data_IF_229850166220
#
_entry.id   IF_229850166220
#
_cell.length_a   1.000
_cell.length_b   1.000
_cell.length_c   1.000
_cell.angle_alpha   90.00
_cell.angle_beta   90.00
_cell.angle_gamma   90.00
#
_symmetry.space_group_name_H-M   'P 1'
#
loop_
_entity.id
_entity.type
_entity.pdbx_description
1 polymer ?
#
# COMPACT_ATOMS: atom_id res chain seq x y z
N UNK A 1 -7.52 -4.08 1.07
CA UNK A 1 -7.79 -5.31 0.35
C UNK A 1 -7.76 -4.51 -1.29
N UNK A 2 -7.45 -5.05 -2.29
CA UNK A 2 -8.35 -4.83 -3.82
C UNK A 2 -9.28 -5.83 -4.37
N UNK A 3 -9.72 -5.56 -4.63
CA UNK A 3 -10.69 -6.42 -5.54
C UNK A 3 -10.05 -7.12 -6.82
N UNK A 4 -10.56 -8.46 -6.67
CA UNK A 4 -9.67 -9.51 -7.70
C UNK A 4 -10.39 -9.23 -9.48
N UNK A 5 -9.49 -9.32 -10.20
CA UNK A 5 -10.33 -9.26 -11.37
C UNK A 5 -11.31 -10.53 -11.43
N UNK A 6 -12.43 -10.05 -12.52
CA UNK A 6 -13.59 -10.38 -13.12
C UNK A 6 -14.43 -10.41 -11.70
N UNK A 7 -14.31 -9.77 -10.39
CA UNK A 7 -15.24 -9.64 -8.95
C UNK A 7 -16.65 -9.08 -9.90
N UNK A 8 -16.42 -8.03 -10.84
CA UNK A 8 -17.37 -7.00 -10.72
C UNK A 8 -18.07 -7.10 -12.35
N UNK A 9 -19.50 -6.79 -12.09
CA UNK A 9 -20.25 -7.09 -13.43
C UNK A 9 -19.88 -5.98 -14.33
N UNK A 10 -20.04 -6.44 -15.90
CA UNK A 10 -19.26 -5.75 -16.52
C UNK A 10 -19.37 -3.83 -16.67
N UNK A 11 -20.96 -3.95 -16.64
CA UNK A 11 -21.40 -2.66 -16.24
C UNK A 11 -20.99 -1.81 -15.19
N UNK A 12 -20.48 -2.61 -13.82
CA UNK A 12 -20.22 -1.81 -12.83
C UNK A 12 -18.62 -1.39 -12.95
N UNK A 13 -18.01 -2.40 -13.38
CA UNK A 13 -16.33 -2.26 -13.68
C UNK A 13 -16.29 -1.19 -14.70
N UNK A 14 -17.50 -0.45 -15.38
CA UNK A 14 -17.14 0.48 -16.70
C UNK A 14 -17.42 2.07 -15.36
N UNK A 15 -18.77 1.63 -14.80
CA UNK A 15 -19.11 2.52 -14.29
C UNK A 15 -17.85 3.15 -12.95
N UNK A 16 -17.46 2.38 -12.18
CA UNK A 16 -16.22 2.57 -11.28
C UNK A 16 -14.71 3.15 -12.06
N UNK A 17 -14.35 2.60 -13.33
CA UNK A 17 -14.00 3.10 -14.08
C UNK A 17 -14.43 4.31 -15.01
N UNK A 18 -15.51 4.94 -15.11
CA UNK A 18 -15.63 6.51 -15.18
C UNK A 18 -15.38 7.14 -14.25
N UNK A 19 -15.86 6.77 -13.04
CA UNK A 19 -15.79 7.91 -11.86
C UNK A 19 -14.24 7.63 -11.47
N UNK A 20 -13.43 6.95 -11.19
CA UNK A 20 -12.18 7.07 -11.02
C UNK A 20 -11.45 7.62 -12.31
N UNK A 21 -11.70 7.74 -13.11
CA UNK A 21 -11.16 8.96 -14.54
C UNK A 21 -10.88 10.26 -14.13
N UNK A 22 -11.90 11.15 -13.86
CA UNK A 22 -11.93 12.11 -12.83
C UNK A 22 -10.80 12.57 -12.21
N UNK A 23 -11.01 11.27 -11.12
CA UNK A 23 -10.39 11.65 -10.16
C UNK A 23 -8.52 11.67 -9.99
N UNK A 24 -8.18 10.60 -11.10
CA UNK A 24 -7.00 10.34 -11.23
C UNK A 24 -6.25 11.75 -12.04
N UNK A 25 -7.65 12.16 -13.49
CA UNK A 25 -7.15 13.20 -13.89
C UNK A 25 -6.40 14.13 -12.96
N UNK A 26 -7.39 14.84 -12.11
CA UNK A 26 -7.35 15.87 -11.10
C UNK A 26 -5.65 15.41 -10.28
N UNK A 27 -5.71 14.11 -10.36
CA UNK A 27 -4.63 14.03 -9.29
C UNK A 27 -3.23 14.43 -10.02
N UNK A 28 -3.27 14.10 -11.45
CA UNK A 28 -2.15 14.19 -12.53
C UNK A 28 -2.07 15.78 -13.14
N UNK A 29 -3.17 16.14 -12.86
CA UNK A 29 -3.04 17.85 -13.07
C UNK A 29 -2.27 18.55 -11.67
N UNK A 30 -2.20 17.90 -11.07
CA UNK A 30 -1.83 18.42 -9.74
C UNK A 30 -0.57 18.10 -9.48
N UNK A 31 0.31 17.07 -10.32
CA UNK A 31 1.29 16.81 -10.43
C UNK A 31 2.63 17.36 -10.61
N UNK A 32 3.95 17.64 -9.59
CA UNK A 32 4.68 18.69 -9.98
C UNK A 32 5.54 18.24 -11.43
N UNK A 33 5.31 19.52 -11.97
CA UNK A 33 5.96 19.84 -13.35
C UNK A 33 7.75 19.45 -13.32
N UNK A 34 7.67 18.47 -14.00
CA UNK A 34 9.65 18.46 -14.32
C UNK A 34 9.94 19.73 -14.67
N UNK A 35 9.78 20.74 -15.76
CA UNK A 35 9.77 21.74 -15.67
C UNK A 35 10.11 23.07 -14.66
N UNK A 36 9.55 22.71 -13.58
CA UNK A 36 9.32 24.07 -12.90
C UNK A 36 10.42 23.85 -11.72
N UNK A 37 11.80 22.71 -12.20
CA UNK A 37 12.49 22.59 -10.91
C UNK A 37 13.80 23.36 -11.62
N UNK A 38 14.21 23.61 -12.98
CA UNK A 38 15.17 24.47 -13.55
C UNK A 38 15.11 26.29 -12.45
N UNK A 39 13.91 26.22 -12.46
CA UNK A 39 13.76 27.87 -12.20
C UNK A 39 14.08 28.02 -10.45
N UNK A 40 14.50 27.18 -9.16
CA UNK A 40 14.48 27.34 -8.03
C UNK A 40 15.17 26.42 -7.47
N UNK A 41 16.72 26.86 -7.45
CA UNK A 41 17.76 25.83 -6.83
C UNK A 41 17.37 26.12 -4.87
N UNK A 42 17.24 27.29 -4.59
CA UNK A 42 17.36 27.11 -2.94
C UNK A 42 15.90 26.94 -2.50
N UNK A 43 16.03 26.18 -1.56
CA UNK A 43 15.56 25.89 -0.15
C UNK A 43 14.49 25.13 0.19
N UNK A 44 14.42 24.06 -1.06
CA UNK A 44 13.54 22.98 -0.58
C UNK A 44 13.86 21.47 -1.10
N UNK A 45 13.34 20.67 -0.76
CA UNK A 45 13.26 19.38 -1.67
C UNK A 45 12.07 19.22 -2.66
N UNK A 46 12.91 18.72 -3.80
CA UNK A 46 12.10 19.05 -4.75
C UNK A 46 10.29 18.27 -4.41
N UNK A 47 9.41 18.75 -4.57
CA UNK A 47 8.40 17.88 -4.72
C UNK A 47 8.34 17.22 -5.76
N UNK A 48 8.99 16.93 -6.85
CA UNK A 48 9.02 15.48 -7.42
C UNK A 48 9.82 14.68 -6.96
N UNK A 49 10.94 14.27 -5.98
CA UNK A 49 11.57 13.87 -4.93
C UNK A 49 10.79 12.71 -4.03
N UNK A 50 10.25 13.96 -3.67
CA UNK A 50 9.22 13.28 -2.39
C UNK A 50 8.14 12.78 -3.12
N UNK A 51 7.34 12.75 -4.35
CA UNK A 51 6.58 12.15 -4.98
C UNK A 51 7.34 10.71 -5.75
N UNK A 52 8.44 10.76 -6.22
CA UNK A 52 8.94 9.39 -6.48
C UNK A 52 9.52 8.59 -5.56
N UNK A 53 9.94 8.98 -3.79
CA UNK A 53 10.26 8.68 -3.31
C UNK A 53 8.77 7.83 -2.55
N UNK A 54 7.31 8.30 -2.14
CA UNK A 54 6.73 8.13 -1.90
C UNK A 54 5.81 6.65 -2.55
N UNK A 55 5.87 6.98 -4.29
CA UNK A 55 5.50 5.82 -5.25
C UNK A 55 6.29 4.97 -5.39
N UNK A 56 7.48 4.79 -5.35
CA UNK A 56 8.55 3.93 -5.12
C UNK A 56 8.67 3.35 -4.06
N UNK A 57 8.34 3.89 -2.70
CA UNK A 57 7.70 3.10 -1.73
C UNK A 57 6.32 2.40 -1.02
N UNK A 58 5.66 3.14 -2.21
CA UNK A 58 4.05 2.25 -2.15
C UNK A 58 4.27 1.42 -3.03
N UNK A 59 5.20 0.85 -4.10
CA UNK A 59 5.31 0.01 -5.20
C UNK A 59 5.95 -1.25 -4.17
N UNK A 60 6.88 -0.87 -3.77
CA UNK A 60 7.80 -1.65 -2.97
C UNK A 60 7.26 -2.47 -1.82
N UNK A 61 6.72 -1.80 -0.98
CA UNK A 61 5.78 -2.31 0.20
C UNK A 61 4.23 -3.35 -0.16
N UNK A 62 3.68 -2.54 -1.20
CA UNK A 62 2.78 -3.80 -1.77
C UNK A 62 3.14 -4.83 -2.29
N UNK A 63 4.50 -5.15 -2.59
CA UNK A 63 4.85 -6.51 -2.97
C UNK A 63 5.42 -7.14 -2.24
N UNK A 64 5.53 -6.92 -1.01
CA UNK A 64 5.81 -7.64 0.32
C UNK A 64 4.61 -8.36 0.73
N UNK A 65 4.97 -9.50 0.30
CA UNK A 65 3.91 -10.44 0.73
C UNK A 65 3.87 -10.90 2.28
N UNK A 66 3.21 -10.59 2.90
CA UNK A 66 3.01 -10.59 4.48
C UNK A 66 2.11 -12.34 4.58
N UNK A 67 3.08 -13.45 5.14
CA UNK A 67 1.66 -14.38 5.33
C UNK A 67 0.83 -14.08 6.65
N UNK A 68 -0.46 -14.29 6.51
CA UNK A 68 -1.19 -14.25 7.33
C UNK A 68 -2.51 -15.65 7.66
N UNK A 69 -1.90 -16.38 8.69
CA UNK A 69 -1.44 -17.84 9.01
C UNK A 69 -3.02 -18.15 9.39
N UNK A 70 -4.01 -16.95 9.90
CA UNK A 70 -5.11 -17.83 10.10
C UNK A 70 -6.24 -18.22 9.07
N UNK A 71 -6.11 -17.53 7.53
CA UNK A 71 -6.55 -17.79 6.65
C UNK A 71 -5.36 -18.59 5.65
N UNK A 72 -4.66 -19.08 5.62
CA UNK A 72 -3.63 -19.48 4.53
C UNK A 72 -3.13 -18.73 3.08
N UNK A 73 -3.28 -17.26 3.64
CA UNK A 73 -3.50 -16.34 2.46
C UNK A 73 -2.03 -15.29 2.90
N UNK A 74 -1.61 -14.51 1.84
CA UNK A 74 -1.05 -13.82 1.68
C UNK A 74 -1.62 -12.24 1.72
N UNK A 75 -0.95 -11.24 2.32
CA UNK A 75 -1.55 -9.71 2.58
C UNK A 75 -0.61 -8.85 2.20
N UNK A 76 -0.59 -7.71 1.97
CA UNK A 76 0.45 -6.85 1.43
C UNK A 76 0.29 -5.25 2.04
N UNK A 77 0.95 -4.70 2.53
CA UNK A 77 1.27 -3.38 3.34
C UNK A 77 0.75 -2.29 2.14
N UNK A 78 -0.46 -1.22 2.65
CA UNK A 78 -1.08 -0.22 1.22
C UNK A 78 -0.21 0.83 1.61
N UNK A 79 0.49 1.70 2.86
CA UNK A 79 0.85 2.86 3.47
C UNK A 79 -0.08 3.86 2.62
N UNK A 80 -0.66 3.64 1.73
CA UNK A 80 -1.86 4.89 1.21
C UNK A 80 -2.16 6.05 1.71
N UNK A 81 -2.33 5.45 3.40
CA UNK A 81 -2.87 6.38 4.37
C UNK A 81 -1.90 7.87 5.03
N UNK A 82 -0.67 6.87 5.44
CA UNK A 82 0.55 7.86 5.80
C UNK A 82 0.69 8.67 4.79
N UNK A 83 1.57 8.26 3.39
CA UNK A 83 1.86 8.72 2.56
C UNK A 83 0.39 10.09 1.80
N UNK A 84 -0.59 9.97 2.30
CA UNK A 84 -1.31 10.84 1.71
C UNK A 84 -1.32 12.08 3.04
N UNK A 85 -0.76 11.60 4.13
CA UNK A 85 -0.31 12.71 5.53
C UNK A 85 0.29 13.37 4.63
N UNK A 86 1.47 12.66 4.55
CA UNK A 86 3.22 13.24 4.47
C UNK A 86 2.69 13.96 2.81
N UNK A 87 2.12 13.72 1.68
CA UNK A 87 2.38 14.12 0.34
C UNK A 87 1.12 14.93 -0.17
N UNK A 88 -0.14 14.61 0.55
CA UNK A 88 -1.30 14.99 0.29
C UNK A 88 -1.85 13.90 -0.57
N UNK A 89 -3.53 14.24 -0.35
CA UNK A 89 -4.39 13.06 -1.06
C UNK A 89 -4.28 13.58 -2.68
N UNK A 90 -4.53 14.80 -3.03
CA UNK A 90 -4.57 15.00 -4.79
C UNK A 90 -3.19 14.33 -4.94
N UNK A 91 -1.58 14.09 -4.50
CA UNK A 91 -0.62 13.88 -4.98
C UNK A 91 -0.27 12.12 -4.92
N UNK A 92 -0.86 11.50 -3.90
CA UNK A 92 -1.05 10.03 -3.86
C UNK A 92 -1.84 9.41 -4.69
N UNK A 93 -2.87 9.96 -5.43
CA UNK A 93 -4.16 9.05 -6.33
C UNK A 93 -3.73 8.33 -7.58
N UNK A 94 -2.44 9.26 -8.29
CA UNK A 94 -1.80 9.24 -9.13
C UNK A 94 -1.22 7.79 -9.29
N UNK A 95 -0.09 8.07 -8.04
CA UNK A 95 1.14 7.11 -7.78
C UNK A 95 0.63 5.56 -7.40
N UNK A 96 -1.16 5.69 -6.68
CA UNK A 96 -1.59 4.56 -6.31
C UNK A 96 -2.06 3.78 -7.77
N UNK A 97 -2.90 4.66 -8.42
CA UNK A 97 -3.25 4.21 -9.95
C UNK A 97 -2.26 3.47 -10.51
N UNK A 98 -0.98 4.21 -10.94
CA UNK A 98 0.34 3.82 -11.63
C UNK A 98 0.63 2.25 -11.39
N UNK A 99 0.72 2.23 -9.38
CA UNK A 99 1.11 1.10 -8.65
C UNK A 99 0.25 -0.33 -8.73
N UNK A 100 -1.33 0.13 -8.80
CA UNK A 100 -2.19 -0.69 -9.38
C UNK A 100 -2.28 -1.27 -10.91
N UNK A 101 -1.71 -0.64 -11.60
CA UNK A 101 -1.94 -1.12 -13.17
C UNK A 101 -0.14 -1.99 -12.85
N UNK A 102 0.61 -1.35 -12.56
CA UNK A 102 1.33 -2.78 -12.29
C UNK A 102 1.39 -3.95 -12.12
N UNK A 103 0.82 -3.62 -10.97
CA UNK A 103 -0.04 -5.27 -10.24
C UNK A 103 -1.05 -6.18 -10.79
N UNK A 104 -1.37 -5.17 -11.59
CA UNK A 104 -2.59 -6.17 -12.39
C UNK A 104 -1.86 -6.72 -13.80
N UNK A 105 -0.94 -6.09 -14.63
CA UNK A 105 -0.02 -6.10 -15.48
C UNK A 105 0.53 -7.38 -15.35
N UNK A 106 2.01 -6.98 -14.24
CA UNK A 106 3.15 -7.67 -14.14
C UNK A 106 2.84 -9.33 -13.05
N UNK A 107 1.75 -8.53 -11.85
CA UNK A 107 2.09 -9.65 -10.91
C UNK A 107 0.77 -10.43 -10.80
N UNK A 108 -0.24 -10.15 -11.52
CA UNK A 108 -1.63 -10.91 -11.46
C UNK A 108 -2.06 -10.36 -10.34
N UNK A 109 -2.00 -9.38 -9.89
CA UNK A 109 -2.24 -8.98 -8.54
C UNK A 109 -3.39 -7.55 -8.51
N UNK A 110 -4.40 -8.12 -7.85
CA UNK A 110 -6.05 -7.25 -8.36
C UNK A 110 -6.37 -7.69 -10.19
N UNK A 111 -6.98 -6.17 -10.47
CA UNK A 111 -7.65 -6.84 -11.59
C UNK A 111 -7.36 -5.00 -12.66
N UNK A 112 -8.07 -5.66 -14.06
CA UNK A 112 -7.98 -4.37 -14.66
C UNK A 112 -9.15 -3.92 -14.65
N UNK A 113 -10.29 -4.84 -14.88
CA UNK A 113 -11.91 -4.62 -14.63
C UNK A 113 -11.96 -3.97 -13.31
N UNK A 114 -11.36 -3.87 -12.52
CA UNK A 114 -11.29 -3.74 -10.99
C UNK A 114 -10.27 -2.10 -10.64
N UNK A 115 -9.79 -1.80 -11.39
CA UNK A 115 -8.83 -0.97 -11.34
C UNK A 115 -9.16 0.48 -11.23
N UNK A 116 -10.77 0.96 -11.58
CA UNK A 116 -11.38 1.84 -11.15
C UNK A 116 -11.66 2.11 -9.91
N UNK A 117 -12.09 0.78 -8.97
CA UNK A 117 -13.06 0.81 -7.39
C UNK A 117 -11.61 1.20 -6.73
N UNK A 118 -10.74 0.02 -6.96
CA UNK A 118 -9.67 -0.46 -6.49
C UNK A 118 -8.45 1.00 -5.75
N UNK A 119 -8.87 2.22 -7.32
CA UNK A 119 -7.88 3.30 -7.41
C UNK A 119 -8.77 4.08 -6.35
N UNK A 120 -10.41 4.20 -6.08
CA UNK A 120 -11.16 5.24 -5.44
C UNK A 120 -11.08 5.11 -4.37
N UNK A 121 -10.91 3.53 -4.18
CA UNK A 121 -10.78 2.77 -2.32
C UNK A 121 -9.58 3.33 -1.76
N UNK A 122 -8.29 2.52 -2.42
CA UNK A 122 -6.92 2.57 -1.85
C UNK A 122 -6.34 4.16 -2.03
N UNK A 123 -6.78 4.71 -3.15
CA UNK A 123 -6.01 6.20 -3.61
C UNK A 123 -6.49 7.27 -3.49
N UNK A 124 -7.94 6.79 -3.45
CA UNK A 124 -8.66 8.32 -2.90
C UNK A 124 -9.69 8.24 -1.51
N UNK A 125 -10.05 7.48 -1.26
CA UNK A 125 -11.24 7.25 -0.21
C UNK A 125 -10.28 6.78 1.16
N UNK A 126 -9.06 5.96 0.96
CA UNK A 126 -8.64 5.72 2.46
C UNK A 126 -7.71 6.83 2.41
N UNK A 127 -7.15 7.71 1.80
CA UNK A 127 -5.85 8.92 1.94
C UNK A 127 -7.41 10.02 2.69
N UNK A 128 -8.70 10.26 1.62
CA UNK A 128 -9.48 11.35 2.76
C UNK A 128 -9.48 10.56 3.74
N UNK A 129 -9.70 9.46 3.84
CA UNK A 129 -10.51 9.35 5.93
C UNK A 129 -9.16 9.30 6.45
N UNK A 130 -8.39 9.23 6.41
CA UNK A 130 -6.72 9.61 6.54
C UNK A 130 -6.87 11.06 7.20
N UNK A 131 -6.85 11.90 6.65
CA UNK A 131 -6.51 13.34 6.41
C UNK A 131 -7.49 13.45 6.93
N UNK A 132 -9.49 13.41 6.90
CA UNK A 132 -10.65 13.61 7.82
C UNK A 132 -10.31 13.16 9.20
N UNK A 133 -9.28 11.96 9.47
CA UNK A 133 -9.73 11.54 11.09
C UNK A 133 -8.53 12.22 11.95
N UNK A 134 -7.46 12.49 11.21
CA UNK A 134 -6.14 13.19 11.58
C UNK A 134 -6.73 14.37 12.89
N UNK A 135 -7.36 15.16 12.50
CA UNK A 135 -7.92 16.46 12.99
C UNK A 135 -8.66 15.91 14.01
N UNK A 136 -9.67 15.41 14.40
CA UNK A 136 -10.45 14.49 15.48
C UNK A 136 -9.61 13.94 16.11
N UNK A 137 -8.78 12.76 15.60
CA UNK A 137 -8.40 12.32 16.71
C UNK A 137 -6.94 13.36 17.49
N UNK A 138 -6.53 13.77 16.91
CA UNK A 138 -5.46 15.21 17.74
C UNK A 138 -5.87 15.87 18.53
N UNK A 139 -7.83 16.34 18.51
CA UNK A 139 -8.20 17.06 19.74
C UNK A 139 -8.72 15.97 20.39
N UNK A 140 -8.62 14.70 20.48
CA UNK A 140 -8.41 13.78 21.76
C UNK A 140 -7.13 13.97 22.99
N UNK A 141 -6.32 14.73 22.48
CA UNK A 141 -5.56 15.25 23.69
C UNK A 141 -4.52 13.96 23.70
N UNK A 142 -3.95 12.52 22.88
CA UNK A 142 -3.77 11.39 22.93
C UNK A 142 -2.37 12.15 22.13
N UNK A 143 -1.56 10.99 22.58
CA UNK A 143 0.08 11.16 22.22
C UNK A 143 -0.06 11.49 20.52
N UNK A 144 0.67 11.99 20.36
CA UNK A 144 1.04 12.70 18.46
C UNK A 144 1.09 11.55 17.86
N UNK A 145 2.16 10.07 18.50
CA UNK A 145 2.55 9.29 17.90
C UNK A 145 1.12 8.08 17.03
N UNK A 146 0.55 7.61 18.46
CA UNK A 146 -0.44 6.99 18.95
C UNK A 146 -2.13 7.77 18.26
N UNK A 147 -2.00 9.01 18.33
CA UNK A 147 -2.76 9.54 17.18
C UNK A 147 -2.56 9.17 15.81
N UNK A 148 -1.30 9.25 15.23
CA UNK A 148 -1.03 8.47 13.90
C UNK A 148 -1.55 7.25 13.60
N UNK A 149 -0.95 6.33 14.45
CA UNK A 149 -1.12 5.08 14.48
C UNK A 149 -2.79 4.52 14.01
N UNK A 150 -3.64 5.37 14.98
CA UNK A 150 -4.89 5.49 15.29
C UNK A 150 -5.76 5.81 13.76
N UNK A 151 -5.19 7.01 13.37
CA UNK A 151 -5.17 7.29 12.54
C UNK A 151 -5.25 6.31 10.82
N UNK A 152 -4.14 5.76 11.20
CA UNK A 152 -3.74 5.06 10.09
C UNK A 152 -4.40 3.61 9.99
N UNK A 153 -4.66 3.44 11.38
CA UNK A 153 -5.54 2.05 11.48
C UNK A 153 -6.54 2.34 10.82
N UNK A 154 -7.46 3.58 11.18
CA UNK A 154 -8.91 3.17 11.03
C UNK A 154 -9.59 3.91 9.48
N UNK A 155 -8.05 4.26 9.19
CA UNK A 155 -8.06 4.91 7.35
C UNK A 155 -7.72 3.44 6.65
N UNK A 156 -6.98 2.23 7.16
CA UNK A 156 -7.17 1.37 6.26
C UNK A 156 -8.12 0.07 6.48
N UNK A 157 -9.00 0.18 8.13
CA UNK A 157 -10.20 -0.56 8.34
C UNK A 157 -11.37 0.12 7.72
N UNK A 158 -11.13 1.95 7.03
CA UNK A 158 -12.02 2.37 6.26
C UNK A 158 -12.28 1.87 4.78
N UNK A 159 -10.87 1.50 4.20
CA UNK A 159 -10.82 1.27 2.78
C UNK A 159 -11.56 -0.89 3.18
N UNK A 160 -11.06 -1.35 3.88
CA UNK A 160 -12.06 -2.51 3.43
C UNK A 160 -12.97 -2.23 4.00
N UNK A 161 -13.67 -1.18 5.02
CA UNK A 161 -15.46 -1.36 5.10
C UNK A 161 -16.02 -0.96 3.57
N UNK A 162 -15.25 0.51 2.85
CA UNK A 162 -15.72 0.64 1.57
C UNK A 162 -15.49 -0.33 0.66
N UNK A 163 -14.48 -1.21 0.31
CA UNK A 163 -14.45 -2.73 -0.57
C UNK A 163 -15.73 -3.41 -0.17
N UNK A 164 -16.29 -3.87 0.81
CA UNK A 164 -16.96 -4.52 1.34
C UNK A 164 -18.36 -3.87 0.90
N UNK A 165 -18.33 -2.81 1.10
CA UNK A 165 -20.13 -1.62 0.77
C UNK A 165 -19.96 -1.98 -0.91
N UNK A 166 -18.69 -1.99 -1.42
CA UNK A 166 -18.75 -1.39 -3.07
C UNK A 166 -19.26 -3.52 -3.38
N UNK A 167 -18.22 -4.02 -2.73
CA UNK A 167 -18.76 -5.27 -3.30
C UNK A 167 -20.41 -5.70 -3.16
N UNK A 168 -20.36 -5.36 -1.65
CA UNK A 168 -22.51 -6.08 -1.57
C UNK A 168 -22.99 -5.21 -2.70
N UNK A 169 -23.03 -3.86 -3.04
CA UNK A 169 -23.35 -3.29 -4.30
C UNK A 169 -23.34 -3.76 -5.71
N UNK A 170 -22.21 -4.55 -5.54
CA UNK A 170 -21.78 -5.23 -6.71
C UNK A 170 -22.56 -6.40 -6.79
N UNK A 171 -22.62 -7.28 -6.23
CA UNK A 171 -23.08 -8.55 -6.30
C UNK A 171 -24.91 -8.54 -5.88
N UNK A 172 -25.14 -7.21 -5.82
CA UNK A 172 -27.03 -7.14 -5.34
C UNK A 172 -27.81 -7.95 -6.12
N UNK A 173 -27.17 -8.85 -7.09
CA UNK A 173 -28.40 -9.55 -8.09
C UNK A 173 -28.04 -11.08 -7.62
N UNK A 174 -27.51 -11.09 -7.36
CA UNK A 174 -26.60 -12.77 -6.81
C UNK A 174 -27.35 -12.72 -5.09
N UNK A 175 -26.96 -12.06 -4.63
CA UNK A 175 -27.70 -11.86 -3.25
C UNK A 175 -27.83 -10.82 -2.54
N UNK A 176 -28.98 -10.45 -1.15
CA UNK A 176 -29.01 -9.07 -0.94
C UNK A 176 -27.72 -8.08 -0.43
N UNK A 177 -27.56 -7.27 -0.58
CA UNK A 177 -26.22 -6.21 -0.45
C UNK A 177 -25.43 -6.67 0.90
N UNK A 178 -26.89 -6.47 1.76
CA UNK A 178 -26.36 -6.69 3.36
C UNK A 178 -25.63 -7.85 3.69
N UNK A 179 -26.21 -8.76 3.22
CA UNK A 179 -25.68 -10.70 3.32
C UNK A 179 -23.94 -10.80 2.95
N UNK A 180 -23.76 -9.73 1.60
CA UNK A 180 -22.30 -10.20 0.70
C UNK A 180 -21.76 -8.61 2.02
N UNK A 181 -22.19 -7.84 2.06
CA UNK A 181 -21.37 -6.96 2.98
C UNK A 181 -20.72 -7.46 4.29
N UNK A 182 -21.88 -8.13 4.85
CA UNK A 182 -21.56 -8.82 6.18
C UNK A 182 -20.66 -10.04 6.37
N UNK A 183 -20.88 -11.38 5.27
CA UNK A 183 -19.93 -12.27 4.60
C UNK A 183 -18.28 -11.68 4.58
N UNK A 184 -18.61 -10.46 3.53
CA UNK A 184 -17.10 -9.79 3.28
C UNK A 184 -16.13 -9.44 4.54
N UNK A 185 -16.81 -8.58 5.40
CA UNK A 185 -16.34 -7.59 6.78
C UNK A 185 -16.27 -8.87 7.62
N UNK A 186 -16.86 -10.15 8.04
CA UNK A 186 -16.23 -11.08 9.12
C UNK A 186 -15.74 -11.94 8.18
N UNK A 187 -15.55 -12.26 6.53
CA UNK A 187 -14.42 -13.18 6.18
C UNK A 187 -12.99 -12.75 6.14
N UNK A 188 -13.04 -11.24 6.15
CA UNK A 188 -11.52 -10.91 6.03
C UNK A 188 -11.23 -9.83 7.44
N UNK A 189 -12.30 -10.21 8.22
CA UNK A 189 -11.49 -9.65 9.74
C UNK A 189 -9.99 -9.94 9.87
N UNK A 190 -10.48 -11.35 10.50
CA UNK A 190 -9.45 -11.77 11.13
C UNK A 190 -8.08 -11.36 10.01
N UNK A 191 -7.74 -11.07 9.15
CA UNK A 191 -6.66 -10.32 8.10
C UNK A 191 -6.47 -9.05 8.27
N UNK A 192 -7.78 -8.48 8.05
CA UNK A 192 -7.39 -7.14 8.15
C UNK A 192 -7.23 -6.12 9.24
N UNK A 193 -7.78 -6.46 10.32
CA UNK A 193 -7.62 -6.44 11.72
C UNK A 193 -5.80 -6.51 12.13
N UNK A 194 -5.40 -7.23 12.33
CA UNK A 194 -3.79 -7.39 12.44
C UNK A 194 -3.50 -6.49 11.45
N UNK A 195 -3.03 -6.73 10.14
CA UNK A 195 -2.48 -5.89 9.49
C UNK A 195 -2.97 -4.41 9.62
N UNK A 196 -4.17 -3.85 9.53
CA UNK A 196 -3.97 -2.36 10.46
C UNK A 196 -3.46 -1.87 11.29
N UNK A 197 -2.97 -2.96 12.05
CA UNK A 197 -2.40 -2.86 13.29
C UNK A 197 -0.98 -2.67 12.82
N UNK A 198 -0.61 -3.61 11.98
CA UNK A 198 1.04 -3.85 11.37
C UNK A 198 1.01 -2.35 10.64
N UNK A 199 0.30 -2.03 9.97
CA UNK A 199 0.29 -0.82 9.22
C UNK A 199 -0.10 0.43 9.68
N UNK A 200 -0.53 0.82 11.11
CA UNK A 200 -0.20 1.86 11.66
C UNK A 200 1.04 2.01 12.53
N UNK A 201 1.54 0.54 13.14
CA UNK A 201 3.44 0.72 13.21
C UNK A 201 4.02 1.17 12.50
N UNK A 202 3.93 0.71 11.16
CA UNK A 202 4.97 0.86 10.09
C UNK A 202 4.85 2.37 9.62
N UNK A 203 3.42 2.94 9.78
CA UNK A 203 3.26 4.77 9.37
C UNK A 203 3.83 5.13 10.27
N UNK A 204 3.51 5.28 11.57
CA UNK A 204 4.66 5.92 12.97
C UNK A 204 5.96 5.65 12.73
N UNK A 205 6.54 4.36 12.19
CA UNK A 205 8.04 4.38 11.73
C UNK A 205 8.35 5.10 10.77
N UNK A 206 8.04 4.98 9.92
CA UNK A 206 8.19 5.86 8.46
C UNK A 206 8.12 7.10 8.85
N UNK A 207 7.28 7.67 9.67
CA UNK A 207 7.60 9.46 9.71
C UNK A 207 8.23 9.73 10.42
N UNK A 208 8.92 8.82 11.84
CA UNK A 208 10.16 8.86 12.64
C UNK A 208 10.98 8.94 12.38
N UNK A 209 11.70 8.41 11.17
CA UNK A 209 12.25 7.84 9.99
C UNK A 209 12.69 9.02 9.39
N UNK A 210 11.65 9.90 9.05
CA UNK A 210 11.65 11.26 8.32
C UNK A 210 12.27 12.38 8.95
N UNK A 211 11.15 12.17 9.75
CA UNK A 211 11.64 12.99 11.01
C UNK A 211 12.83 13.66 11.69
N UNK A 212 13.76 11.92 11.54
CA UNK A 212 15.09 12.29 11.96
C UNK A 212 16.04 12.09 10.81
N UNK A 213 15.80 12.33 9.49
CA UNK A 213 17.14 12.10 8.43
C UNK A 213 16.47 12.86 7.58
N UNK A 214 15.05 13.36 6.78
CA UNK A 214 14.72 14.32 6.75
C UNK A 214 13.48 15.41 6.69
N UNK A 215 13.57 16.01 7.79
CA UNK A 215 12.66 16.60 8.13
C UNK A 215 12.05 17.88 7.42
N UNK A 216 12.49 18.11 6.15
CA UNK A 216 12.37 18.96 5.23
C UNK A 216 11.25 17.91 4.37
N UNK A 217 10.64 16.60 4.02
CA UNK A 217 10.16 16.55 3.50
C UNK A 217 8.30 16.14 4.48
N UNK A 218 8.75 16.42 5.51
CA UNK A 218 7.50 16.38 6.12
C UNK A 218 7.07 17.77 6.25
N UNK A 219 5.61 17.92 6.41
CA UNK A 219 4.42 18.85 7.09
C UNK A 219 4.78 19.29 8.27
N UNK A 220 4.71 20.10 8.97
CA UNK A 220 5.16 20.56 10.44
C UNK A 220 3.85 20.07 11.12
N UNK A 221 2.97 19.60 10.95
CA UNK A 221 1.88 18.57 11.75
C UNK A 221 3.09 17.38 12.42
N UNK A 222 3.46 16.93 10.81
CA UNK A 222 3.98 15.40 11.31
C UNK A 222 5.48 15.90 12.03
N UNK A 223 6.49 16.81 11.87
CA UNK A 223 7.36 16.73 12.75
C UNK A 223 7.67 17.26 13.90
N UNK A 224 6.39 17.22 14.42
CA UNK A 224 6.26 17.48 15.97
C UNK A 224 6.66 15.75 16.68
N UNK A 225 6.33 14.70 15.67
CA UNK A 225 6.03 13.42 16.20
C UNK A 225 7.90 12.89 16.84
N UNK A 226 8.77 14.14 16.37
CA UNK A 226 10.32 13.55 17.03
C UNK A 226 10.77 12.03 16.82
N UNK A 227 12.07 12.31 16.50
CA UNK A 227 12.51 11.16 15.88
C UNK A 227 12.79 9.89 16.98
N UNK A 228 12.61 9.14 17.06
CA UNK A 228 12.78 7.48 17.66
C UNK A 228 14.10 6.80 17.18
N UNK A 229 15.29 6.09 18.05
CA UNK A 229 15.71 5.17 17.09
C UNK A 229 15.30 4.29 16.56
N UNK A 230 15.16 3.63 15.56
CA UNK A 230 14.50 3.01 13.93
C UNK A 230 14.83 1.38 14.97
N UNK A 231 15.53 0.89 15.76
CA UNK A 231 15.58 -0.22 16.54
C UNK A 231 14.27 -0.72 17.05
N UNK A 232 13.33 0.96 17.74
CA UNK A 232 12.61 0.50 18.74
C UNK A 232 11.15 0.17 17.76
N UNK A 233 11.29 0.52 16.61
CA UNK A 233 10.04 0.50 15.89
C UNK A 233 10.11 -0.48 14.82
N UNK A 234 11.27 -1.05 14.23
CA UNK A 234 11.87 -2.17 13.80
C UNK A 234 11.53 -3.86 14.63
N UNK A 235 11.15 -3.44 16.35
CA UNK A 235 11.66 -4.40 17.07
C UNK A 235 9.89 -4.68 17.10
N UNK A 236 9.23 -3.38 17.09
CA UNK A 236 7.59 -3.80 17.72
C UNK A 236 6.92 -4.44 16.16
N UNK A 237 7.77 -4.20 15.37
CA UNK A 237 7.36 -4.60 13.71
C UNK A 237 8.01 -6.27 13.84
N UNK A 238 9.06 -6.48 13.96
CA UNK A 238 9.28 -7.91 14.14
C UNK A 238 8.58 -8.70 15.31
N UNK A 239 8.10 -7.72 16.44
CA UNK A 239 7.39 -8.16 17.36
C UNK A 239 5.95 -8.73 17.06
N UNK A 240 5.18 -7.93 16.15
CA UNK A 240 4.12 -8.38 15.70
C UNK A 240 3.79 -8.94 14.70
N UNK A 241 5.00 -9.17 13.52
CA UNK A 241 5.01 -10.40 12.66
C UNK A 241 5.16 -11.49 13.50
N UNK A 242 6.03 -11.81 14.36
CA UNK A 242 6.31 -12.96 14.86
C UNK A 242 5.04 -13.36 15.81
N UNK A 243 4.74 -12.08 16.47
CA UNK A 243 2.97 -12.75 16.54
C UNK A 243 1.78 -13.53 16.07
N UNK A 244 1.61 -12.53 14.73
CA UNK A 244 0.84 -13.38 14.11
C UNK A 244 1.61 -14.44 13.38
N UNK A 245 2.58 -14.93 13.53
CA UNK A 245 3.24 -16.22 12.83
C UNK A 245 2.98 -17.71 13.80
N UNK A 246 1.79 -18.14 14.55
CA UNK A 246 1.99 -19.48 15.22
C UNK A 246 2.03 -20.40 14.48
N UNK A 247 3.04 -21.23 14.07
CA UNK A 247 3.61 -22.14 14.09
C UNK A 247 2.41 -23.24 12.70
N UNK A 248 1.89 -22.91 11.78
CA UNK A 248 1.26 -23.73 10.96
C UNK A 248 2.26 -23.50 9.81
N UNK A 249 2.69 -24.76 9.41
CA UNK A 249 3.03 -25.57 7.86
C UNK A 249 2.63 -24.27 7.20
N UNK A 250 3.33 -23.18 6.52
CA UNK A 250 2.47 -22.53 5.49
C UNK A 250 3.26 -22.71 4.20
N UNK A 251 1.87 -23.60 3.48
CA UNK A 251 2.23 -24.65 2.46
C UNK A 251 2.07 -23.58 0.95
N UNK A 252 1.75 -22.38 1.20
CA UNK A 252 1.56 -21.52 0.23
C UNK A 252 -0.47 -21.35 0.01
N UNK A 253 -0.66 -20.48 -1.17
CA UNK A 253 -1.87 -20.74 -1.51
C UNK A 253 -2.50 -21.57 -2.62
N UNK A 254 -0.33 -22.12 -3.34
CA UNK A 254 -0.90 -23.13 -4.51
C UNK A 254 -1.24 -24.59 -3.23
N UNK A 255 -0.77 -24.88 -2.22
CA UNK A 255 -1.02 -26.36 -1.33
C UNK A 255 -2.55 -26.38 -1.18
N UNK A 256 -2.57 -25.05 -0.35
CA UNK A 256 -4.04 -24.76 0.70
C UNK A 256 -5.24 -24.57 -0.10
N UNK A 257 -5.49 -23.86 -1.78
CA UNK A 257 -6.50 -23.33 -2.12
C UNK A 257 -6.24 -24.45 -3.53
N UNK A 258 -5.89 -23.82 -4.21
CA UNK A 258 -5.18 -24.86 -5.44
C UNK A 258 -5.34 -26.25 -5.15
N UNK A 259 -4.55 -27.19 -4.50
CA UNK A 259 -4.26 -28.09 -4.13
C UNK A 259 -5.92 -28.52 -3.66
N UNK A 260 -6.16 -27.95 -2.81
CA UNK A 260 -7.38 -28.83 -1.88
C UNK A 260 -8.54 -28.45 -3.04
N UNK A 261 -9.10 -27.96 -4.33
CA UNK A 261 -9.55 -27.39 -4.82
C UNK A 261 -9.57 -28.30 -6.11
N UNK A 262 -7.97 -29.06 -6.55
CA UNK A 262 -7.77 -29.66 -7.65
C UNK A 262 -8.37 -31.28 -6.86
N UNK A 263 -8.34 -31.77 -5.31
CA UNK A 263 -8.61 -32.86 -4.75
C UNK A 263 -10.37 -32.68 -4.79
N UNK A 264 -10.66 -32.06 -4.32
CA UNK A 264 -12.48 -31.76 -4.60
C UNK A 264 -13.15 -32.35 -6.04
N UNK A 265 -12.10 -32.17 -6.68
CA UNK A 265 -12.62 -32.35 -8.37
C UNK A 265 -11.88 -33.62 -8.84
N UNK A 266 -11.21 -34.21 -8.09
CA UNK A 266 -10.85 -35.59 -8.20
C UNK A 266 -9.54 -35.74 -9.03
N UNK A 267 -8.92 -34.62 -9.14
CA UNK A 267 -7.54 -34.57 -9.33
C UNK A 267 -6.29 -34.89 -8.89
N UNK A 268 -5.88 -35.65 -8.57
CA UNK A 268 -4.40 -35.48 -7.66
C UNK A 268 -3.52 -34.14 -8.06
N UNK A 269 -2.86 -33.66 -6.99
CA UNK A 269 -2.45 -32.02 -7.22
C UNK A 269 -1.39 -32.87 -7.85
N UNK A 270 -0.82 -31.68 -8.88
CA UNK A 270 0.54 -32.41 -9.94
C UNK A 270 1.56 -30.75 -9.39
N UNK A 271 2.95 -31.28 -9.17
CA UNK A 271 3.52 -30.24 -8.98
C UNK A 271 3.66 -29.14 -10.46
N UNK A 272 4.11 -27.91 -10.18
CA UNK A 272 4.27 -27.52 -11.01
C UNK A 272 5.60 -28.16 -12.45
N UNK A 273 5.02 -28.10 -13.54
CA UNK A 273 6.45 -27.68 -14.24
C UNK A 273 7.29 -27.11 -14.12
N UNK A 274 7.40 -26.43 -13.14
CA UNK A 274 8.56 -25.02 -13.26
C UNK A 274 7.93 -24.82 -11.62
N UNK A 275 8.99 -25.58 -11.02
CA UNK A 275 9.07 -25.61 -9.11
C UNK A 275 9.78 -23.80 -8.79
N UNK A 276 9.16 -22.62 -9.16
CA UNK A 276 9.61 -21.55 -8.98
C UNK A 276 8.87 -21.16 -6.97
N UNK A 277 8.39 -22.32 -6.39
CA UNK A 277 7.85 -22.29 -5.09
C UNK A 277 8.69 -22.19 -4.23
N UNK A 278 9.59 -20.81 -4.03
CA UNK A 278 10.50 -20.48 -3.03
C UNK A 278 9.16 -19.64 -2.53
N UNK A 279 8.52 -20.26 -1.41
CA UNK A 279 7.19 -19.94 -1.09
C UNK A 279 7.53 -18.86 -0.35
N UNK A 280 6.17 -17.75 -0.50
CA UNK A 280 6.12 -16.43 0.07
C UNK A 280 7.37 -15.88 0.29
N UNK A 281 8.00 -16.16 1.44
CA UNK A 281 9.25 -15.30 1.99
C UNK A 281 10.46 -15.76 1.32
N UNK A 282 10.70 -16.81 0.35
CA UNK A 282 11.44 -16.56 -0.71
C UNK A 282 11.42 -15.56 -1.59
N UNK A 283 9.96 -15.05 -2.38
CA UNK A 283 9.52 -14.01 -3.33
C UNK A 283 10.01 -12.84 -2.56
N UNK A 284 9.45 -12.72 -1.01
CA UNK A 284 9.69 -11.27 -0.12
C UNK A 284 10.93 -11.14 -0.67
N UNK A 285 12.13 -12.09 -0.25
CA UNK A 285 13.50 -12.15 0.11
C UNK A 285 14.18 -11.47 -1.43
N UNK A 286 13.57 -12.08 -2.42
CA UNK A 286 14.08 -11.66 -3.77
C UNK A 286 13.63 -10.23 -4.16
N UNK A 287 12.11 -9.56 -4.04
CA UNK A 287 11.52 -8.58 -4.17
C UNK A 287 12.84 -7.45 -3.05
N UNK A 288 13.18 -7.79 -2.13
CA UNK A 288 13.70 -6.62 -0.80
C UNK A 288 15.10 -6.90 -1.53
N UNK A 289 15.68 -7.77 -1.87
CA UNK A 289 17.02 -7.92 -3.01
C UNK A 289 17.09 -6.81 -4.12
N UNK A 290 16.42 -7.22 -5.32
CA UNK A 290 16.29 -6.42 -6.35
C UNK A 290 15.66 -4.91 -6.19
N UNK A 291 15.02 -4.74 -5.06
CA UNK A 291 14.41 -3.57 -4.84
C UNK A 291 15.44 -2.59 -4.59
N UNK A 292 16.53 -3.19 -3.40
CA UNK A 292 18.03 -2.57 -2.89
C UNK A 292 19.05 -2.35 -4.12
N UNK A 293 18.71 -3.40 -5.34
CA UNK A 293 19.97 -3.36 -5.95
C UNK A 293 19.32 -2.59 -7.14
N UNK A 294 18.13 -1.92 -7.21
CA UNK A 294 17.70 -1.05 -7.94
C UNK A 294 18.25 0.49 -7.48
N UNK A 295 18.21 0.66 -6.08
CA UNK A 295 17.69 1.78 -5.24
C UNK A 295 20.04 2.00 -5.36
N UNK A 296 20.14 0.96 -5.49
CA UNK A 296 22.62 0.95 -5.64
C UNK A 296 22.78 1.42 -7.38
N UNK A 297 22.10 1.27 -8.33
CA UNK A 297 22.08 1.21 -9.76
C UNK A 297 21.51 2.56 -10.14
N UNK A 298 20.24 3.07 -9.62
CA UNK A 298 20.08 4.49 -9.62
C UNK A 298 21.41 5.03 -8.92
N UNK A 299 21.83 5.08 -7.61
CA UNK A 299 23.03 5.87 -7.12
C UNK A 299 24.25 6.05 -8.71
N UNK A 300 24.14 4.42 -8.75
CA UNK A 300 25.83 4.41 -9.68
C UNK A 300 25.60 5.09 -10.74
N UNK A 301 24.24 5.53 -11.31
CA UNK A 301 23.74 6.07 -12.55
C UNK A 301 24.02 7.37 -12.36
N UNK A 302 23.47 8.00 -11.20
CA UNK A 302 23.80 9.11 -10.63
C UNK A 302 24.82 9.72 -10.66
N UNK A 303 25.87 9.26 -9.89
CA UNK A 303 27.09 9.72 -10.26
C UNK A 303 28.22 9.46 -11.75
N UNK A 304 27.86 8.59 -12.56
CA UNK A 304 27.86 8.55 -14.13
C UNK A 304 27.57 9.30 -14.91
N UNK A 305 25.76 9.70 -14.62
CA UNK A 305 25.40 10.99 -15.75
C UNK A 305 25.17 12.14 -14.91
N UNK A 306 25.57 12.25 -13.88
CA UNK A 306 25.68 13.60 -12.86
C UNK A 306 26.96 14.50 -13.32
N UNK A 307 25.98 15.67 -14.31
CA UNK A 307 27.35 16.66 -13.90
C UNK A 307 28.13 17.17 -12.87
N UNK A 308 29.63 17.13 -12.89
CA UNK A 308 29.93 17.84 -11.69
C UNK A 308 29.58 18.92 -11.42
N UNK A 309 29.16 18.87 -10.16
CA UNK A 309 28.88 20.43 -9.42
C UNK A 309 30.20 21.11 -9.93
N UNK A 310 29.78 22.54 -10.43
CA UNK A 310 30.51 23.38 -10.97
C UNK A 310 31.30 23.84 -9.83
N UNK A 311 32.74 23.27 -9.70
CA UNK A 311 33.93 24.23 -8.97
C UNK A 311 34.01 25.89 -9.25
N UNK A 312 33.39 26.45 -9.13
CA UNK A 312 33.42 27.86 -9.59
C UNK A 312 33.03 28.72 -9.20
N UNK A 313 32.15 28.63 -7.82
CA UNK A 313 32.44 29.36 -6.65
C UNK A 313 33.00 29.06 -5.51
N UNK A 314 33.81 29.55 -5.42
CA UNK A 314 34.82 30.25 -4.48
C UNK A 314 35.00 31.40 -3.75
#
# INVERSE_FOLDING_TARGET
MHLAEGILPLGQAVAWSAVATPVVAWSLAGAPRAEALEESPSQGSSPMVLLAGATSLLFAATLLPLPVPVVGATSHICLTPVLALIIGVRQIIWPTFFVLVLQAVFFAHGGLTTLGINTLTLGAFGPLLAVGLWAPIRRLGLNNKFGLALTCAFADLGIYVGDAMALGLALSDAAPPLTTFTAVLLGFAPVQIPLAILEAVASVGIVQILAGRRPDLLPDRLRALGSTPPRATLLSLVFLLALVSPGCAYEGIDGTVFGATAESLGRPPTDSLLDLSQGELGLAMTIIVLFGLGFVAGRAWERLLGRQPDASRR
#
